data_IF_829025697869
#
_entry.id   IF_829025697869
#
_cell.length_a   1.000
_cell.length_b   1.000
_cell.length_c   1.000
_cell.angle_alpha   90.00
_cell.angle_beta   90.00
_cell.angle_gamma   90.00
#
_symmetry.space_group_name_H-M   'P 1'
#
loop_
_entity.id
_entity.type
_entity.pdbx_description
1 polymer ?
#
# COMPACT_ATOMS: atom_id res chain seq x y z
N UNK A 1 5.37 8.66 -33.77
CA UNK A 1 4.07 8.43 -32.93
C UNK A 1 4.84 8.05 -31.68
N UNK A 2 4.17 8.69 -30.34
CA UNK A 2 4.56 7.83 -29.17
C UNK A 2 3.37 7.90 -28.25
N UNK A 3 3.06 6.34 -28.00
CA UNK A 3 1.78 5.98 -27.39
C UNK A 3 2.53 5.60 -26.37
N UNK A 4 1.64 6.04 -25.37
CA UNK A 4 1.70 5.75 -23.50
C UNK A 4 0.94 4.47 -23.37
N UNK A 5 1.09 3.44 -22.33
CA UNK A 5 -0.19 2.32 -22.46
C UNK A 5 0.35 1.85 -20.97
N UNK A 6 -0.48 2.15 -20.03
CA UNK A 6 -1.15 1.49 -18.85
C UNK A 6 -1.45 0.05 -18.86
N UNK A 7 -1.45 -0.82 -19.64
CA UNK A 7 -1.93 -2.20 -20.18
C UNK A 7 -0.82 -2.83 -20.15
N UNK A 8 -0.07 -3.33 -19.42
CA UNK A 8 1.37 -4.64 -19.39
C UNK A 8 0.39 -5.81 -19.77
N UNK A 9 -0.03 -6.22 -19.08
CA UNK A 9 -0.69 -7.64 -19.05
C UNK A 9 -1.26 -8.23 -20.01
N UNK A 10 -0.57 -8.57 -21.06
CA UNK A 10 -1.26 -9.84 -21.53
C UNK A 10 -0.52 -9.57 -23.17
N UNK A 11 -0.04 -8.54 -23.87
CA UNK A 11 0.49 -8.12 -25.18
C UNK A 11 2.00 -8.48 -25.18
N UNK A 12 2.61 -8.32 -24.03
CA UNK A 12 4.56 -8.30 -24.21
C UNK A 12 4.85 -9.47 -24.53
N UNK A 13 5.18 -10.02 -25.81
CA UNK A 13 6.57 -11.07 -25.91
C UNK A 13 7.64 -10.53 -26.21
N UNK A 14 8.42 -10.99 -25.54
CA UNK A 14 9.82 -10.54 -26.21
C UNK A 14 10.72 -9.64 -24.59
N UNK A 15 11.92 -9.42 -25.01
CA UNK A 15 12.70 -8.49 -24.21
C UNK A 15 12.93 -7.16 -24.33
N UNK A 16 12.20 -6.81 -23.47
CA UNK A 16 11.91 -5.29 -22.92
C UNK A 16 13.05 -5.03 -21.87
N UNK A 17 13.58 -3.41 -22.29
CA UNK A 17 14.06 -2.40 -21.60
C UNK A 17 13.05 -1.79 -20.74
N UNK A 18 13.94 -2.23 -19.07
CA UNK A 18 13.21 -1.71 -17.96
C UNK A 18 13.73 -0.27 -17.36
N UNK A 19 12.79 0.73 -17.24
CA UNK A 19 13.26 1.65 -15.94
C UNK A 19 12.56 1.60 -14.92
N UNK A 20 13.08 1.64 -13.59
CA UNK A 20 12.44 1.84 -12.78
C UNK A 20 12.59 2.71 -11.93
N UNK A 21 11.64 3.50 -11.32
CA UNK A 21 11.92 4.79 -9.89
C UNK A 21 10.91 4.35 -8.94
N UNK A 22 11.80 4.55 -8.01
CA UNK A 22 11.15 4.77 -6.46
C UNK A 22 10.30 5.65 -6.35
N UNK A 23 9.13 6.23 -5.97
CA UNK A 23 8.69 7.48 -5.59
C UNK A 23 8.62 7.14 -3.82
N UNK A 24 9.47 8.34 -3.40
CA UNK A 24 10.37 8.59 -1.89
C UNK A 24 9.13 9.08 -1.38
N UNK A 25 8.83 8.85 -0.10
CA UNK A 25 7.81 9.39 0.29
C UNK A 25 8.75 10.48 1.13
N UNK A 26 9.43 10.87 1.55
CA UNK A 26 10.40 11.84 1.80
C UNK A 26 9.89 13.29 1.31
N UNK A 27 9.77 14.29 2.42
CA UNK A 27 8.93 15.10 2.55
C UNK A 27 9.92 16.37 2.59
N UNK A 28 9.69 17.39 1.90
CA UNK A 28 10.45 18.31 2.34
C UNK A 28 9.67 19.90 2.97
N UNK A 29 8.47 19.24 2.86
CA UNK A 29 7.55 20.43 3.54
C UNK A 29 6.48 19.58 4.57
N UNK A 30 6.54 18.83 5.46
CA UNK A 30 5.41 18.05 5.76
C UNK A 30 4.74 17.71 5.47
N UNK A 31 4.39 17.86 4.29
CA UNK A 31 3.44 16.44 2.98
C UNK A 31 3.86 15.48 2.96
N UNK A 32 3.39 14.44 3.55
CA UNK A 32 3.55 12.92 3.10
C UNK A 32 3.60 12.51 1.79
N UNK A 33 4.52 12.34 0.87
CA UNK A 33 3.89 11.79 -0.42
C UNK A 33 3.21 10.31 -0.09
N UNK A 34 3.35 9.79 1.10
CA UNK A 34 2.80 8.33 1.27
C UNK A 34 1.44 8.35 1.35
N UNK A 35 1.01 9.59 1.63
CA UNK A 35 -0.55 9.76 2.04
C UNK A 35 -1.27 9.92 0.34
N UNK A 36 -0.51 9.47 -0.84
CA UNK A 36 -0.95 9.56 -1.93
C UNK A 36 -2.02 8.19 -1.83
N UNK A 37 -3.11 7.97 -2.96
CA UNK A 37 -3.08 6.78 -3.58
C UNK A 37 -2.49 6.25 -4.67
N UNK A 38 -2.51 4.89 -4.84
CA UNK A 38 -1.64 4.38 -6.21
C UNK A 38 -2.44 5.21 -7.73
N UNK A 39 -3.67 5.36 -7.46
CA UNK A 39 -4.27 6.00 -8.54
C UNK A 39 -3.74 7.28 -8.92
N UNK A 40 -3.61 8.18 -7.50
CA UNK A 40 -3.12 9.73 -7.84
C UNK A 40 -1.42 9.10 -8.22
N UNK A 41 -0.95 8.66 -7.99
CA UNK A 41 1.02 7.95 -8.02
C UNK A 41 0.53 8.04 -10.05
N UNK A 42 0.26 6.80 -10.20
CA UNK A 42 0.20 7.11 -11.86
C UNK A 42 -0.59 7.82 -12.14
N UNK A 43 -1.63 8.62 -11.87
CA UNK A 43 -2.31 10.03 -12.81
C UNK A 43 -1.02 11.15 -13.01
N UNK A 44 -0.38 11.31 -11.89
CA UNK A 44 0.58 12.28 -11.65
C UNK A 44 2.00 11.67 -12.52
N UNK A 45 2.29 10.73 -12.58
CA UNK A 45 3.23 10.01 -13.15
C UNK A 45 3.12 9.92 -14.83
N UNK A 46 1.83 9.34 -15.11
CA UNK A 46 1.35 10.23 -16.39
C UNK A 46 1.51 11.40 -16.99
N UNK A 47 1.32 11.82 -16.43
CA UNK A 47 1.52 13.68 -16.83
C UNK A 47 2.99 13.71 -16.45
N UNK A 48 3.80 13.48 -15.81
CA UNK A 48 5.52 13.78 -16.28
C UNK A 48 5.55 12.92 -17.19
N UNK A 49 5.58 11.70 -17.38
CA UNK A 49 5.88 11.11 -18.59
C UNK A 49 5.33 11.29 -19.89
N UNK A 50 4.51 11.71 -20.27
CA UNK A 50 4.00 12.43 -21.22
C UNK A 50 4.59 14.11 -21.73
N UNK A 51 4.74 14.74 -20.75
CA UNK A 51 5.48 15.87 -21.07
C UNK A 51 6.92 15.26 -21.24
N UNK A 52 7.71 14.86 -20.20
CA UNK A 52 9.47 14.21 -20.81
C UNK A 52 9.29 13.69 -22.35
N UNK A 53 7.86 12.76 -22.45
CA UNK A 53 7.97 11.86 -24.14
C UNK A 53 7.79 12.59 -24.57
N UNK A 54 6.85 13.89 -25.25
CA UNK A 54 6.60 15.31 -26.15
C UNK A 54 8.25 15.69 -26.16
N UNK A 55 8.67 16.10 -25.07
CA UNK A 55 9.98 16.86 -24.73
C UNK A 55 10.95 16.44 -25.96
N UNK A 56 11.08 15.18 -25.45
CA UNK A 56 12.38 14.09 -26.27
C UNK A 56 12.01 13.65 -27.32
N UNK A 57 10.95 13.65 -27.91
CA UNK A 57 10.61 13.02 -29.54
C UNK A 57 10.17 14.83 -30.39
N UNK A 58 10.30 16.05 -29.47
CA UNK A 58 10.50 17.04 -30.48
C UNK A 58 12.01 17.61 -30.52
N UNK A 59 12.51 17.41 -29.98
CA UNK A 59 13.93 17.55 -29.94
C UNK A 59 15.07 16.24 -30.92
N UNK A 60 14.05 15.77 -31.13
CA UNK A 60 15.08 14.43 -31.88
C UNK A 60 14.46 14.03 -33.04
N UNK A 61 15.04 13.89 -34.23
CA UNK A 61 14.15 13.48 -35.28
C UNK A 61 14.15 12.25 -35.25
N UNK A 62 12.90 11.64 -35.17
CA UNK A 62 13.00 9.75 -35.61
C UNK A 62 12.02 9.49 -36.12
N UNK A 63 12.69 9.06 -37.50
CA UNK A 63 11.94 8.21 -38.76
C UNK A 63 10.65 7.68 -38.03
N UNK A 64 9.51 7.68 -38.70
CA UNK A 64 8.31 7.03 -38.48
C UNK A 64 8.30 6.09 -37.87
N UNK A 65 8.97 5.59 -36.93
CA UNK A 65 8.90 4.42 -36.00
C UNK A 65 8.01 5.11 -34.86
N UNK A 66 6.71 4.18 -34.71
CA UNK A 66 5.75 3.61 -33.62
C UNK A 66 6.64 3.15 -32.55
N UNK A 67 6.99 4.58 -31.26
CA UNK A 67 7.68 4.27 -29.91
C UNK A 67 6.26 3.95 -29.41
N UNK A 68 6.22 2.39 -28.64
CA UNK A 68 5.20 2.22 -27.47
C UNK A 68 5.73 2.24 -26.01
N UNK A 69 5.79 2.94 -25.42
CA UNK A 69 6.29 2.93 -23.93
C UNK A 69 5.03 2.20 -22.85
N UNK A 70 5.06 1.30 -22.04
CA UNK A 70 4.39 1.08 -21.33
C UNK A 70 4.73 0.96 -19.79
N UNK A 71 3.80 1.92 -18.71
CA UNK A 71 4.08 1.52 -17.89
C UNK A 71 2.93 1.21 -16.56
N UNK A 72 3.45 1.04 -15.72
CA UNK A 72 2.64 0.50 -14.37
C UNK A 72 3.19 0.88 -13.17
N UNK A 73 2.43 1.18 -12.18
CA UNK A 73 2.76 1.61 -10.82
C UNK A 73 2.40 0.30 -9.74
N UNK A 74 3.66 0.01 -9.01
CA UNK A 74 2.84 -1.30 -7.45
C UNK A 74 3.25 -0.13 -6.67
N UNK A 75 2.95 -0.95 -5.36
CA UNK A 75 3.01 -1.02 -4.07
C UNK A 75 4.56 -1.33 -3.59
N UNK A 76 5.39 -0.65 -3.52
CA UNK A 76 6.59 -1.35 -2.58
C UNK A 76 6.50 -1.02 -1.44
N UNK A 77 6.61 -2.32 -0.19
CA UNK A 77 6.14 -2.40 0.95
C UNK A 77 7.43 -2.53 1.67
N UNK A 78 8.17 -0.98 1.94
CA UNK A 78 9.46 -1.21 2.90
C UNK A 78 8.53 -0.78 4.18
N UNK A 79 9.64 -0.02 5.14
CA UNK A 79 8.86 0.35 6.21
C UNK A 79 7.84 1.44 6.48
N UNK A 80 7.69 2.10 4.73
CA UNK A 80 7.25 3.38 4.60
C UNK A 80 6.58 3.26 3.20
N UNK A 81 5.09 3.22 3.02
CA UNK A 81 5.09 3.29 1.96
C UNK A 81 5.28 3.76 0.46
N UNK A 82 5.67 2.83 0.04
CA UNK A 82 6.95 3.85 -1.45
C UNK A 82 5.86 3.16 -3.08
N UNK A 83 6.01 3.73 -3.85
CA UNK A 83 5.66 3.26 -5.05
C UNK A 83 7.10 2.94 -6.00
N UNK A 84 6.92 1.76 -6.37
CA UNK A 84 7.77 1.76 -7.66
C UNK A 84 7.25 1.99 -8.86
N UNK A 85 7.18 2.57 -10.00
CA UNK A 85 7.04 3.08 -11.05
C UNK A 85 7.71 2.17 -12.40
N UNK A 86 7.33 1.55 -13.35
CA UNK A 86 7.98 0.65 -13.88
C UNK A 86 7.47 1.71 -15.45
N UNK A 87 8.77 1.49 -16.30
CA UNK A 87 8.74 1.97 -17.27
C UNK A 87 9.26 1.27 -18.43
N UNK A 88 8.30 0.88 -19.43
CA UNK A 88 8.93 -0.61 -20.86
C UNK A 88 9.35 -0.20 -21.92
N UNK A 89 9.84 -0.46 -22.35
CA UNK A 89 9.73 -0.29 -24.26
C UNK A 89 11.14 -1.37 -24.72
N UNK A 90 10.38 -1.46 -26.13
CA UNK A 90 10.76 -2.77 -27.17
C UNK A 90 12.60 -2.20 -26.81
N UNK A 91 13.02 -3.52 -27.19
CA UNK A 91 14.22 -3.52 -27.12
C UNK A 91 15.16 -2.90 -27.71
N UNK A 92 14.65 -2.67 -28.96
CA UNK A 92 15.20 -1.90 -30.25
C UNK A 92 15.11 -0.38 -29.95
N UNK A 93 14.70 0.30 -28.84
CA UNK A 93 14.92 1.12 -28.83
C UNK A 93 15.15 1.62 -26.83
N UNK A 94 16.04 1.21 -26.59
CA UNK A 94 16.36 1.35 -25.17
C UNK A 94 17.24 2.45 -24.83
N UNK A 95 17.40 3.68 -25.56
CA UNK A 95 18.09 4.71 -25.65
C UNK A 95 17.58 5.86 -25.37
N UNK A 96 15.83 5.47 -25.73
CA UNK A 96 15.06 6.31 -25.93
C UNK A 96 14.24 6.26 -24.48
N UNK A 97 14.39 5.28 -23.62
CA UNK A 97 13.97 5.27 -22.47
C UNK A 97 14.54 5.65 -21.42
N UNK A 98 16.25 5.50 -21.57
CA UNK A 98 17.00 5.98 -20.87
C UNK A 98 17.28 7.74 -20.89
N UNK A 99 16.55 8.17 -22.15
CA UNK A 99 16.84 9.80 -22.30
C UNK A 99 15.16 10.53 -21.38
N UNK A 100 14.20 9.78 -21.59
CA UNK A 100 13.30 10.06 -21.15
C UNK A 100 13.26 9.68 -19.73
N UNK A 101 13.97 9.25 -19.05
CA UNK A 101 13.77 8.78 -17.68
C UNK A 101 14.76 9.45 -17.35
N UNK A 102 15.90 10.06 -17.93
CA UNK A 102 16.99 11.21 -17.31
C UNK A 102 16.18 12.43 -17.67
N UNK A 103 15.14 12.80 -18.35
CA UNK A 103 14.66 13.99 -18.37
C UNK A 103 13.47 13.93 -17.66
N UNK A 104 12.52 12.85 -16.94
CA UNK A 104 12.10 12.57 -15.50
C UNK A 104 12.58 13.06 -14.77
N UNK A 105 14.00 12.50 -13.91
CA UNK A 105 14.83 12.43 -12.82
C UNK A 105 15.52 14.03 -12.80
N UNK A 106 15.59 14.49 -14.11
CA UNK A 106 15.97 16.09 -13.95
C UNK A 106 15.07 17.16 -14.06
N UNK A 107 14.18 17.26 -14.63
CA UNK A 107 13.28 18.27 -15.14
C UNK A 107 12.01 18.02 -14.89
N UNK A 108 11.28 17.17 -13.53
CA UNK A 108 9.91 17.57 -13.28
C UNK A 108 10.33 18.14 -11.99
N UNK A 109 8.99 18.47 -11.72
CA UNK A 109 8.60 19.64 -10.56
C UNK A 109 8.75 18.37 -9.55
N UNK A 110 9.34 18.68 -8.31
CA UNK A 110 9.74 17.61 -7.34
C UNK A 110 8.43 17.55 -5.92
N UNK A 111 7.67 18.71 -5.92
CA UNK A 111 6.67 19.29 -5.40
C UNK A 111 5.34 18.04 -5.89
N UNK A 112 5.41 17.71 -7.03
CA UNK A 112 4.78 16.77 -7.63
C UNK A 112 4.69 15.28 -6.90
N UNK A 113 5.85 14.96 -7.60
CA UNK A 113 6.45 13.45 -7.13
C UNK A 113 8.04 13.46 -6.84
N UNK A 114 8.28 12.98 -5.89
CA UNK A 114 9.98 12.95 -5.32
C UNK A 114 10.17 11.52 -5.96
N UNK A 115 11.28 11.36 -7.06
CA UNK A 115 12.01 10.03 -7.43
C UNK A 115 13.26 9.82 -6.77
N UNK A 116 13.56 8.27 -6.85
CA UNK A 116 14.84 8.27 -6.89
C UNK A 116 15.52 7.87 -8.14
N UNK A 117 16.72 8.05 -7.91
CA UNK A 117 17.53 7.65 -9.41
C UNK A 117 16.91 6.19 -9.87
N UNK A 118 16.69 6.30 -11.32
CA UNK A 118 15.95 5.51 -11.61
C UNK A 118 17.36 4.14 -11.85
N UNK A 119 16.60 3.30 -11.71
CA UNK A 119 17.45 1.68 -12.24
C UNK A 119 17.42 1.13 -13.38
N UNK A 120 17.89 0.26 -14.45
CA UNK A 120 18.17 -0.06 -15.78
C UNK A 120 17.97 -1.42 -15.61
N UNK A 121 17.53 -2.49 -16.60
CA UNK A 121 17.94 -3.67 -16.45
C UNK A 121 17.03 -4.36 -17.72
N UNK A 122 16.55 -5.46 -17.79
CA UNK A 122 16.09 -5.87 -18.90
C UNK A 122 15.09 -7.02 -18.53
N UNK A 123 13.86 -7.21 -18.85
CA UNK A 123 13.41 -8.17 -18.42
C UNK A 123 12.61 -8.86 -20.13
N UNK A 124 13.30 -9.99 -19.75
CA UNK A 124 13.64 -11.00 -20.88
C UNK A 124 11.74 -12.10 -21.14
N UNK A 125 10.71 -11.94 -20.05
CA UNK A 125 9.51 -12.22 -19.81
C UNK A 125 8.54 -11.50 -19.15
N UNK A 126 8.06 -10.78 -19.92
CA UNK A 126 6.96 -10.05 -19.33
C UNK A 126 5.81 -10.65 -18.56
N UNK A 127 5.63 -11.77 -18.49
CA UNK A 127 4.70 -12.47 -18.23
C UNK A 127 5.45 -13.49 -16.94
N UNK A 128 6.46 -13.47 -16.93
CA UNK A 128 6.81 -14.25 -15.44
C UNK A 128 7.31 -13.91 -14.59
N UNK A 129 8.11 -12.57 -14.95
CA UNK A 129 8.88 -11.59 -14.15
C UNK A 129 7.85 -10.38 -13.50
N UNK A 130 6.20 -10.33 -14.38
CA UNK A 130 5.69 -9.58 -14.07
C UNK A 130 4.39 -10.42 -12.82
N UNK A 131 4.36 -11.58 -13.34
CA UNK A 131 4.02 -12.54 -11.93
C UNK A 131 4.66 -12.64 -10.68
N UNK A 132 5.74 -12.80 -10.80
CA UNK A 132 6.68 -12.85 -9.92
C UNK A 132 7.17 -11.65 -9.13
N UNK A 133 6.86 -10.50 -9.61
CA UNK A 133 6.59 -9.37 -9.14
C UNK A 133 5.43 -9.06 -8.49
N UNK A 134 3.99 -9.52 -8.93
CA UNK A 134 2.82 -9.32 -8.45
C UNK A 134 2.84 -10.96 -7.38
N UNK A 135 2.87 -11.81 -6.93
CA UNK A 135 3.42 -12.86 -6.44
C UNK A 135 4.22 -12.24 -4.97
N UNK A 136 5.01 -11.44 -5.22
CA UNK A 136 6.45 -10.96 -3.80
C UNK A 136 5.27 -9.79 -3.20
N UNK A 137 4.14 -8.95 -4.25
CA UNK A 137 3.34 -7.97 -3.59
C UNK A 137 2.51 -8.27 -2.90
N UNK A 138 1.59 -9.53 -3.29
CA UNK A 138 0.81 -10.53 -2.36
C UNK A 138 1.04 -11.41 -1.44
N UNK A 139 2.52 -11.56 -1.52
CA UNK A 139 3.12 -12.01 -0.24
C UNK A 139 3.34 -11.30 0.68
N UNK A 140 3.71 -10.10 0.66
CA UNK A 140 3.84 -8.76 1.46
C UNK A 140 2.79 -8.42 2.00
N UNK A 141 1.89 -8.24 1.06
CA UNK A 141 0.40 -7.57 1.75
C UNK A 141 -0.21 -8.88 2.74
N UNK A 142 0.06 -10.22 1.95
CA UNK A 142 -0.62 -11.42 3.10
C UNK A 142 0.40 -11.33 4.38
N UNK A 143 1.78 -10.94 4.14
CA UNK A 143 2.49 -10.68 5.62
C UNK A 143 2.23 -9.44 6.34
N UNK A 144 1.61 -8.25 5.90
CA UNK A 144 1.32 -7.59 6.84
C UNK A 144 0.20 -7.70 6.63
N UNK A 145 -1.42 -8.33 6.24
CA UNK A 145 -2.44 -8.47 6.68
C UNK A 145 -2.42 -9.67 8.20
N UNK A 146 -1.45 -10.07 7.77
CA UNK A 146 -0.98 -11.48 9.07
C UNK A 146 -0.68 -11.11 10.17
N UNK A 147 0.21 -9.73 10.21
CA UNK A 147 0.51 -9.32 11.68
C UNK A 147 -0.42 -8.58 12.47
N UNK A 148 -1.91 -7.53 11.03
CA UNK A 148 -2.80 -6.81 11.88
C UNK A 148 -3.55 -8.05 12.12
N UNK A 149 -4.40 -8.68 11.81
CA UNK A 149 -4.76 -10.28 11.94
C UNK A 149 -4.53 -10.60 13.65
N UNK A 150 -3.02 -10.98 13.93
CA UNK A 150 -2.92 -11.24 14.59
C UNK A 150 -2.90 -10.43 15.90
N UNK A 151 -2.78 -8.94 15.86
CA UNK A 151 -2.61 -7.77 16.93
C UNK A 151 -4.36 -7.85 16.76
N UNK A 152 -5.47 -8.10 15.91
CA UNK A 152 -6.44 -7.96 16.44
C UNK A 152 -6.87 -9.09 17.03
N UNK A 153 -6.16 -10.46 17.13
CA UNK A 153 -6.87 -11.29 17.64
C UNK A 153 -6.55 -11.88 19.30
N UNK A 154 -5.03 -10.62 19.43
CA UNK A 154 -4.64 -10.42 20.68
C UNK A 154 -5.74 -9.41 21.69
N UNK A 155 -5.40 -8.36 20.85
CA UNK A 155 -6.57 -7.74 21.03
C UNK A 155 -7.91 -7.89 21.98
N UNK A 156 -8.50 -9.02 21.41
CA UNK A 156 -9.63 -9.57 21.45
C UNK A 156 -9.42 -9.98 22.23
N UNK A 157 -8.45 -11.21 22.74
CA UNK A 157 -8.30 -12.37 24.06
C UNK A 157 -8.41 -11.06 25.23
N UNK A 158 -7.80 -10.45 25.37
CA UNK A 158 -7.44 -9.46 25.88
C UNK A 158 -9.01 -8.62 26.41
N UNK A 159 -9.31 -8.50 25.73
CA UNK A 159 -10.85 -7.81 25.80
C UNK A 159 -11.74 -8.83 26.20
N UNK A 160 -11.93 -9.94 25.82
CA UNK A 160 -12.46 -11.17 26.47
C UNK A 160 -12.32 -11.33 27.44
N UNK A 161 -10.97 -11.61 28.19
CA UNK A 161 -10.47 -12.05 29.49
C UNK A 161 -10.87 -10.48 30.32
N UNK A 162 -10.99 -9.64 30.24
CA UNK A 162 -11.45 -8.05 31.11
C UNK A 162 -13.28 -8.47 31.10
N UNK A 163 -13.86 -8.96 29.82
CA UNK A 163 -15.45 -9.16 30.30
C UNK A 163 -16.11 -10.09 30.99
N UNK A 164 -14.88 -11.43 30.83
CA UNK A 164 -15.67 -12.36 31.65
C UNK A 164 -14.66 -11.96 33.33
N UNK A 165 -13.97 -11.28 33.95
CA UNK A 165 -13.19 -10.56 34.97
C UNK A 165 -14.85 -9.67 35.76
N UNK A 166 -15.10 -8.39 34.47
CA UNK A 166 -16.15 -7.60 34.56
C UNK A 166 -17.32 -9.10 35.03
N UNK A 167 -17.41 -9.87 34.26
CA UNK A 167 -18.80 -10.82 34.48
C UNK A 167 -18.80 -11.44 35.56
N UNK A 168 -18.03 -11.91 36.37
CA UNK A 168 -17.40 -12.73 37.59
C UNK A 168 -17.64 -11.36 38.44
N UNK A 169 -16.99 -10.55 38.35
CA UNK A 169 -17.76 -9.18 39.96
C UNK A 169 -18.93 -8.94 39.89
N UNK A 170 -19.41 -8.91 38.78
CA UNK A 170 -20.94 -8.68 38.79
C UNK A 170 -21.87 -9.78 39.39
N UNK A 171 -21.57 -11.19 39.44
CA UNK A 171 -22.06 -12.30 39.80
C UNK A 171 -21.72 -12.11 41.04
N UNK A 172 -20.51 -11.81 41.99
CA UNK A 172 -19.98 -11.35 42.93
C UNK A 172 -20.95 -10.81 44.36
N UNK A 173 -21.37 -9.69 42.82
CA UNK A 173 -22.19 -8.53 43.77
C UNK A 173 -23.77 -8.88 44.05
N UNK A 174 -23.64 -9.88 42.73
CA UNK A 174 -25.36 -9.85 42.80
C UNK A 174 -25.40 -10.77 44.31
N UNK A 175 -24.76 -12.12 44.55
CA UNK A 175 -24.46 -12.50 45.45
C UNK A 175 -24.33 -12.33 46.89
N UNK A 176 -23.69 -11.52 46.84
CA UNK A 176 -23.52 -10.32 48.36
C UNK A 176 -24.71 -9.72 48.06
N UNK A 177 -25.58 -9.30 47.60
CA UNK A 177 -26.81 -8.11 47.01
C UNK A 177 -27.52 -9.54 48.00
N UNK A 178 -27.91 -10.75 47.34
CA UNK A 178 -29.17 -11.88 47.72
C UNK A 178 -28.73 -12.49 49.31
N UNK A 179 -27.33 -12.24 49.60
CA UNK A 179 -26.88 -12.44 51.05
C UNK A 179 -27.97 -11.07 51.97
N UNK A 180 -27.71 -10.45 51.20
CA UNK A 180 -27.92 -9.17 52.50
C UNK A 180 -29.71 -9.28 52.71
N UNK A 181 -30.06 -9.32 51.24
CA UNK A 181 -31.88 -9.08 51.47
C UNK A 181 -32.24 -10.85 52.62
N UNK A 182 -31.80 -11.99 52.24
CA UNK A 182 -31.98 -13.24 52.93
C UNK A 182 -31.62 -12.68 54.17
N UNK A 183 -30.67 -12.23 55.18
CA UNK A 183 -30.07 -11.46 56.12
C UNK A 183 -31.34 -10.86 56.80
N UNK A 184 -31.32 -9.59 56.20
CA UNK A 184 -32.81 -8.63 56.93
C UNK A 184 -33.79 -9.33 57.23
N UNK A 185 -34.46 -10.49 55.84
CA UNK A 185 -35.61 -10.92 55.92
C UNK A 185 -35.69 -11.98 57.02
N UNK A 186 -34.60 -12.41 57.03
CA UNK A 186 -34.46 -13.50 58.68
C UNK A 186 -34.49 -12.32 59.89
N UNK A 187 -34.08 -11.37 60.02
CA UNK A 187 -33.83 -10.04 61.05
C UNK A 187 -35.67 -9.89 61.41
N UNK A 188 -36.10 -9.50 60.33
CA UNK A 188 -37.33 -8.51 60.47
C UNK A 188 -38.33 -10.03 60.83
N UNK A 189 -38.03 -11.30 60.51
CA UNK A 189 -39.11 -12.45 60.90
C UNK A 189 -38.56 -12.88 62.45
N UNK A 190 -37.60 -12.81 62.66
CA UNK A 190 -37.19 -12.81 64.07
C UNK A 190 -37.87 -11.55 65.13
N UNK A 191 -37.76 -10.51 65.33
CA UNK A 191 -38.16 -9.45 65.41
C UNK A 191 -39.50 -9.65 65.24
N UNK A 192 -40.74 -9.72 64.81
CA UNK A 192 -41.97 -10.35 64.61
C UNK A 192 -42.50 -11.54 65.76
N UNK A 193 -41.53 -12.40 65.73
CA UNK A 193 -41.34 -13.84 66.70
C UNK A 193 -41.05 -13.40 68.43
N UNK A 194 -40.66 -12.18 68.00
CA UNK A 194 -40.49 -11.72 69.89
C UNK A 194 -41.40 -10.78 70.24
N UNK A 195 -42.10 -10.21 69.28
CA UNK A 195 -43.70 -9.21 69.60
C UNK A 195 -44.22 -9.91 69.96
N UNK A 196 -44.75 -11.76 69.40
CA UNK A 196 -46.06 -11.97 69.65
C UNK A 196 -45.31 -12.96 71.05
#
# INVERSE_FOLDING_TARGET
>A
MVSISRETFGLCQGPFFKMVFTVDGCCEDGVYISSLSKEEVEKRFYSILEKASKKIFSQEYYDDTYIKIYFFVENYISDEVEYRVYLLVDHKYPEFLRKIADEIYSSHDKKVLIFSKPYEGWIYSCKEDIRDLLKEDKTQEIKKLNIEVNYWKEAYEELKKKCLSFASVIEDAENHARWHKESAENQLKNEIREDN
#
